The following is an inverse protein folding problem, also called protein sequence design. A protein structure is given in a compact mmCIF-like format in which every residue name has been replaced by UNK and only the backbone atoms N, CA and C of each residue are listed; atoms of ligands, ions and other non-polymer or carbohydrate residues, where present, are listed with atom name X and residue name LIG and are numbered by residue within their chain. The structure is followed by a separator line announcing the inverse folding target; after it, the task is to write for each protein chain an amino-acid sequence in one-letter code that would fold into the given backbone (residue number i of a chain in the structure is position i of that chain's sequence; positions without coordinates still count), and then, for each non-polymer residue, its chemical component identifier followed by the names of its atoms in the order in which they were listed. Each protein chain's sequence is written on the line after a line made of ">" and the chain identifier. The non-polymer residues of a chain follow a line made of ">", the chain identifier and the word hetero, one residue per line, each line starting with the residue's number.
data_IF_393335709602
#
_entry.id   IF_393335709602
#
_cell.length_a   1.000
_cell.length_b   1.000
_cell.length_c   1.000
_cell.angle_alpha   90.00
_cell.angle_beta   90.00
_cell.angle_gamma   90.00
#
_symmetry.space_group_name_H-M   'P 1'
#
loop_
_entity.id
_entity.type
_entity.pdbx_description
1 polymer ?
#
# COMPACT_ATOMS: atom_id res chain seq x y z
N UNK A 1 -4.67 -10.59 27.55
CA UNK A 1 -4.26 -10.06 26.53
C UNK A 1 -4.98 -9.75 25.37
N UNK A 2 -5.53 -8.62 25.07
CA UNK A 2 -6.60 -9.03 23.61
C UNK A 2 -5.55 -9.03 22.62
N UNK A 3 -5.93 -9.92 21.69
CA UNK A 3 -5.66 -10.43 20.52
C UNK A 3 -5.82 -9.18 19.33
N UNK A 4 -4.37 -8.90 19.24
CA UNK A 4 -3.80 -7.82 18.07
C UNK A 4 -4.65 -8.28 16.39
N UNK A 5 -5.19 -9.11 16.50
CA UNK A 5 -5.75 -9.13 15.29
C UNK A 5 -7.14 -8.48 14.64
N UNK A 6 -7.50 -7.45 15.38
CA UNK A 6 -8.82 -6.71 15.00
C UNK A 6 -8.58 -5.04 14.46
N UNK A 7 -7.57 -4.77 14.56
CA UNK A 7 -7.29 -3.47 14.06
C UNK A 7 -7.10 -3.41 12.16
N UNK A 8 -7.67 -2.37 11.86
CA UNK A 8 -7.39 -2.30 10.48
C UNK A 8 -6.11 -2.19 9.86
N UNK A 9 -5.86 -2.66 9.19
CA UNK A 9 -4.48 -2.32 8.30
C UNK A 9 -4.12 -0.81 7.81
N UNK A 10 -3.05 -0.24 8.03
CA UNK A 10 -3.19 1.00 7.04
C UNK A 10 -2.38 1.19 6.33
N UNK A 11 -1.80 1.68 5.14
CA UNK A 11 -0.83 1.79 4.39
C UNK A 11 -0.74 3.44 3.71
N UNK A 12 -0.09 4.19 3.78
CA UNK A 12 0.50 5.10 3.23
C UNK A 12 1.56 4.96 2.35
N UNK A 13 0.82 5.64 1.15
CA UNK A 13 1.99 4.99 0.07
C UNK A 13 2.60 6.27 -0.94
N UNK A 14 3.97 6.18 -1.37
CA UNK A 14 4.08 7.03 -1.87
C UNK A 14 4.98 8.75 -1.06
N UNK A 15 5.45 8.32 0.24
CA UNK A 15 5.90 9.04 0.81
C UNK A 15 7.39 9.97 0.52
N UNK A 16 8.02 11.04 0.32
CA UNK A 16 9.05 11.03 -0.24
C UNK A 16 10.25 12.33 0.51
N UNK A 17 9.48 12.19 1.82
CA UNK A 17 10.36 13.44 2.89
C UNK A 17 9.92 13.07 4.39
N UNK A 18 11.10 13.39 5.11
CA UNK A 18 11.45 12.98 6.32
C UNK A 18 9.57 13.35 7.47
N UNK A 19 9.50 14.75 7.03
CA UNK A 19 8.21 15.04 7.40
C UNK A 19 6.92 13.99 7.40
N UNK A 20 7.13 14.09 5.93
CA UNK A 20 5.83 12.67 5.87
C UNK A 20 6.01 11.62 6.34
N UNK A 21 6.76 10.72 6.43
CA UNK A 21 7.74 9.66 7.33
C UNK A 21 7.07 9.95 9.04
N UNK A 22 7.29 11.10 9.04
CA UNK A 22 7.62 10.73 10.55
C UNK A 22 5.65 11.23 10.79
N UNK A 23 4.86 12.33 10.00
CA UNK A 23 3.56 11.89 10.37
C UNK A 23 3.12 11.01 10.08
N UNK A 24 3.19 10.10 9.43
CA UNK A 24 2.89 8.55 9.04
C UNK A 24 2.73 7.44 10.21
N UNK A 25 4.26 8.06 10.96
CA UNK A 25 4.90 6.70 11.64
C UNK A 25 4.03 7.05 12.80
N UNK A 26 3.43 8.41 13.42
CA UNK A 26 3.11 9.27 14.86
C UNK A 26 1.63 8.88 14.62
N UNK A 27 0.77 8.96 13.22
CA UNK A 27 -0.22 8.98 13.19
C UNK A 27 -0.70 7.20 13.53
N UNK A 28 -0.07 6.16 13.12
CA UNK A 28 -0.18 4.76 13.48
C UNK A 28 -0.45 4.33 12.36
N UNK A 29 0.46 4.60 11.09
CA UNK A 29 0.04 4.11 10.15
C UNK A 29 1.14 2.25 10.46
N UNK A 30 0.60 1.40 9.54
CA UNK A 30 1.15 -0.06 9.41
C UNK A 30 2.16 -0.07 8.78
N UNK A 31 2.07 0.39 7.27
CA UNK A 31 2.97 0.38 6.06
C UNK A 31 2.96 1.73 5.61
N UNK A 32 4.70 2.06 5.35
CA UNK A 32 5.00 3.07 4.54
C UNK A 32 5.48 2.75 2.97
N UNK A 33 5.07 3.21 2.44
CA UNK A 33 5.25 3.12 0.53
C UNK A 33 6.23 4.27 0.30
N UNK A 34 7.05 3.35 -0.66
CA UNK A 34 8.17 4.05 -1.48
C UNK A 34 8.25 3.70 -2.55
N UNK A 35 7.83 5.08 -3.86
CA UNK A 35 8.03 4.46 -4.93
C UNK A 35 8.91 4.04 -6.03
N UNK A 36 9.45 3.17 -6.33
CA UNK A 36 10.95 2.61 -6.97
C UNK A 36 10.67 3.13 -8.25
N UNK A 37 9.37 3.40 -8.85
CA UNK A 37 9.13 2.87 -10.67
C UNK A 37 9.21 4.65 -10.85
N UNK A 38 9.13 4.62 -12.44
CA UNK A 38 9.12 6.21 -12.97
C UNK A 38 7.04 6.27 -12.26
N UNK A 39 7.18 7.89 -11.75
CA UNK A 39 6.24 8.37 -10.80
C UNK A 39 6.29 9.66 -10.60
N UNK A 40 5.24 11.06 -10.68
CA UNK A 40 5.60 11.87 -9.69
C UNK A 40 5.87 12.09 -8.44
N UNK A 41 5.90 10.62 -7.86
CA UNK A 41 5.64 9.84 -6.49
C UNK A 41 7.34 9.38 -6.03
N UNK A 42 8.05 8.97 -7.51
CA UNK A 42 9.37 8.34 -7.40
C UNK A 42 10.25 9.38 -6.54
N UNK A 43 11.58 8.00 -6.16
CA UNK A 43 12.27 8.67 -5.03
C UNK A 43 13.47 7.53 -5.48
N UNK A 44 14.61 7.46 -5.30
CA UNK A 44 15.58 6.97 -5.51
C UNK A 44 16.15 5.96 -4.43
N UNK A 45 16.44 5.00 -4.21
CA UNK A 45 16.87 4.25 -3.39
C UNK A 45 17.96 4.35 -2.04
N UNK A 46 18.56 5.29 -2.48
CA UNK A 46 19.36 6.29 -1.41
C UNK A 46 18.35 7.06 -0.57
N UNK A 47 17.47 7.88 -1.00
CA UNK A 47 16.52 8.30 -0.29
C UNK A 47 15.64 7.41 0.37
N UNK A 48 15.09 6.54 0.03
CA UNK A 48 13.93 5.22 0.65
C UNK A 48 14.78 4.99 1.90
N UNK A 49 16.53 4.56 1.87
CA UNK A 49 17.58 3.79 2.56
C UNK A 49 17.42 4.95 3.49
N UNK A 50 17.54 5.88 3.28
CA UNK A 50 17.57 7.39 4.30
C UNK A 50 16.31 7.21 5.19
N UNK A 51 15.37 7.10 4.73
CA UNK A 51 13.78 7.55 5.25
C UNK A 51 13.37 6.17 5.78
N UNK A 52 13.34 4.79 5.56
CA UNK A 52 13.42 3.72 6.03
C UNK A 52 13.91 3.45 7.42
N UNK A 53 15.28 4.21 7.93
CA UNK A 53 15.86 4.31 8.90
C UNK A 53 14.85 5.14 10.17
N UNK A 54 13.94 5.89 9.78
CA UNK A 54 13.07 6.50 10.59
C UNK A 54 11.90 5.59 10.83
N UNK A 55 11.67 4.80 10.60
CA UNK A 55 10.45 3.72 10.83
C UNK A 55 10.60 2.52 11.22
N UNK A 56 10.26 2.66 12.61
CA UNK A 56 9.77 1.74 13.97
C UNK A 56 10.13 0.32 13.38
N UNK A 57 10.49 -1.13 13.40
CA UNK A 57 10.57 -2.11 12.92
C UNK A 57 8.93 -2.66 12.89
N UNK A 58 8.44 -2.42 13.62
CA UNK A 58 6.85 -2.86 13.65
C UNK A 58 5.88 -2.25 12.31
N UNK A 59 6.44 -1.31 11.96
CA UNK A 59 5.67 -0.35 10.49
C UNK A 59 6.58 -1.17 9.41
N UNK A 60 5.66 -1.57 8.53
CA UNK A 60 6.53 -2.09 7.21
C UNK A 60 6.75 -1.27 6.05
N UNK A 61 8.14 -1.44 5.60
CA UNK A 61 8.64 -0.68 4.63
C UNK A 61 8.39 -1.34 3.04
N UNK A 62 8.08 -0.65 2.27
CA UNK A 62 7.13 -1.33 1.32
C UNK A 62 7.91 -0.38 -0.15
N UNK A 63 8.41 -1.28 -1.07
CA UNK A 63 8.78 -0.59 -2.46
C UNK A 63 7.98 -0.88 -3.15
N UNK A 64 7.81 -0.39 -4.28
CA UNK A 64 6.66 -0.22 -5.38
C UNK A 64 7.10 0.04 -6.45
N UNK A 65 6.85 -0.96 -7.20
CA UNK A 65 7.16 -1.21 -9.17
C UNK A 65 6.34 -1.60 -9.84
N UNK A 66 6.75 -1.27 -11.14
CA UNK A 66 5.53 -1.58 -12.24
C UNK A 66 6.17 -1.60 -13.68
N UNK A 67 6.97 -2.90 -13.72
CA UNK A 67 7.32 -3.55 -15.05
C UNK A 67 8.85 -3.54 -15.15
N UNK A 68 9.70 -3.30 -13.88
CA UNK A 68 11.12 -3.33 -13.66
C UNK A 68 11.25 -4.90 -13.61
N UNK A 69 12.70 -4.95 -14.17
CA UNK A 69 13.09 -6.44 -14.18
C UNK A 69 13.06 -7.08 -12.85
N UNK A 70 14.00 -8.71 -12.53
CA UNK A 70 14.06 -9.05 -11.00
C UNK A 70 14.82 -8.83 -10.67
N UNK A 71 15.76 -8.72 -11.45
CA UNK A 71 16.99 -7.96 -11.06
C UNK A 71 17.22 -6.54 -11.05
N UNK A 72 16.63 -5.69 -11.43
CA UNK A 72 16.54 -4.46 -10.88
C UNK A 72 15.77 -4.25 -9.64
N UNK A 73 14.64 -4.96 -9.40
CA UNK A 73 13.72 -4.86 -8.06
C UNK A 73 14.90 -5.31 -7.10
N UNK A 74 15.21 -6.45 -7.01
CA UNK A 74 16.56 -7.16 -6.50
C UNK A 74 17.42 -6.25 -5.68
N UNK A 75 17.87 -5.59 -6.43
CA UNK A 75 19.08 -4.63 -6.18
C UNK A 75 18.40 -3.20 -5.62
N UNK A 76 17.34 -2.87 -6.16
CA UNK A 76 16.54 -1.61 -5.29
C UNK A 76 16.34 -1.93 -4.10
N UNK A 77 15.24 -3.12 -3.82
CA UNK A 77 15.26 -3.38 -2.48
C UNK A 77 15.80 -3.21 -1.70
N UNK A 78 17.01 -4.24 -2.49
CA UNK A 78 18.49 -4.69 -1.22
C UNK A 78 19.27 -3.14 -0.87
N UNK A 79 19.20 -2.20 -1.84
CA UNK A 79 19.76 -1.16 -1.13
C UNK A 79 19.24 0.09 -0.53
N UNK A 80 17.33 0.05 -0.94
CA UNK A 80 16.49 0.86 0.31
C UNK A 80 16.60 0.31 1.36
N UNK A 81 16.80 -1.32 1.59
CA UNK A 81 16.68 -1.79 2.89
C UNK A 81 15.04 -2.41 2.90
N UNK A 82 14.06 -1.94 2.10
CA UNK A 82 12.77 -2.12 2.24
C UNK A 82 12.59 -3.67 2.54
N UNK A 83 11.32 -3.98 3.45
CA UNK A 83 11.05 -5.17 4.04
C UNK A 83 10.10 -5.94 3.15
N UNK A 84 9.08 -5.25 2.11
CA UNK A 84 8.20 -5.77 1.26
C UNK A 84 8.25 -4.97 0.18
N UNK A 85 7.73 -5.84 -0.92
CA UNK A 85 7.55 -5.63 -2.53
C UNK A 85 6.37 -5.76 -2.86
N UNK A 86 5.80 -4.30 -3.04
CA UNK A 86 4.64 -3.87 -3.86
C UNK A 86 4.97 -4.46 -6.03
N UNK A 87 4.05 -5.09 -6.00
CA UNK A 87 4.16 -5.16 -7.76
C UNK A 87 2.90 -4.64 -8.14
N UNK A 88 2.85 -3.39 -9.15
CA UNK A 88 1.89 -2.92 -9.54
C UNK A 88 1.83 -3.30 -11.31
N UNK A 89 2.33 -3.99 -11.88
CA UNK A 89 2.36 -4.66 -13.49
C UNK A 89 1.61 -5.71 -13.99
N UNK A 90 1.68 -6.19 -14.89
CA UNK A 90 1.66 -8.00 -15.34
C UNK A 90 2.59 -8.82 -15.21
N UNK A 91 3.22 -8.86 -13.84
CA UNK A 91 4.05 -9.89 -13.29
C UNK A 91 4.02 -11.05 -13.66
N UNK A 92 4.51 -12.03 -13.88
CA UNK A 92 3.97 -13.53 -13.72
C UNK A 92 3.98 -14.20 -12.26
N UNK A 93 3.61 -15.24 -12.03
CA UNK A 93 3.60 -16.06 -11.25
C UNK A 93 5.76 -16.28 -10.98
N UNK A 94 5.76 -16.85 -11.86
CA UNK A 94 7.28 -17.10 -12.25
C UNK A 94 8.36 -16.16 -11.09
N UNK A 95 7.58 -14.86 -12.10
CA UNK A 95 8.18 -13.71 -11.21
C UNK A 95 7.83 -13.35 -9.33
N UNK A 96 6.66 -13.64 -9.14
CA UNK A 96 6.92 -13.56 -7.24
C UNK A 96 7.39 -15.02 -6.85
N UNK A 97 7.10 -16.13 -7.64
CA UNK A 97 8.15 -17.42 -6.87
C UNK A 97 9.49 -17.05 -6.68
N UNK A 98 10.55 -16.55 -7.33
CA UNK A 98 11.59 -15.94 -7.52
C UNK A 98 11.91 -14.70 -6.16
N UNK A 99 10.90 -14.01 -6.56
CA UNK A 99 11.27 -12.79 -5.10
C UNK A 99 10.91 -13.12 -3.75
N UNK A 100 9.82 -14.29 -4.00
CA UNK A 100 9.24 -15.26 -2.18
C UNK A 100 10.56 -16.20 -2.06
N UNK A 101 11.74 -16.33 -2.46
CA UNK A 101 12.70 -17.47 -2.12
C UNK A 101 13.51 -16.18 -1.51
N UNK A 102 13.40 -15.05 -1.83
CA UNK A 102 14.58 -13.72 -1.22
C UNK A 102 13.78 -13.44 0.42
N UNK A 103 13.17 -13.98 0.69
CA UNK A 103 12.55 -13.97 2.39
C UNK A 103 11.57 -12.75 2.12
N UNK A 104 11.13 -12.23 0.79
CA UNK A 104 10.05 -10.51 1.16
C UNK A 104 8.69 -10.69 1.28
N UNK A 105 8.25 -10.26 2.20
CA UNK A 105 7.20 -9.54 1.72
C UNK A 105 6.76 -9.29 0.40
N UNK A 106 5.76 -10.04 0.11
CA UNK A 106 5.05 -9.57 -1.71
C UNK A 106 3.57 -8.85 -1.26
N UNK A 107 3.44 -7.93 -2.02
CA UNK A 107 1.94 -7.36 -2.31
C UNK A 107 1.66 -7.40 -3.70
N UNK A 108 0.91 -7.85 -4.31
CA UNK A 108 0.26 -7.75 -5.52
C UNK A 108 -0.76 -6.84 -5.69
N UNK A 109 -0.59 -5.76 -6.46
CA UNK A 109 -1.73 -4.43 -6.84
C UNK A 109 -2.52 -4.48 -8.16
N UNK A 110 -3.66 -4.78 -7.89
CA UNK A 110 -4.45 -5.23 -9.36
C UNK A 110 -5.55 -4.30 -8.95
N UNK A 111 -5.97 -3.93 -10.13
CA UNK A 111 -7.25 -3.14 -10.78
C UNK A 111 -8.75 -3.74 -10.64
N UNK A 112 -9.38 -3.88 -9.97
CA UNK A 112 -11.01 -3.87 -9.77
C UNK A 112 -11.43 -3.89 -10.90
N UNK A 113 -12.08 -5.29 -11.58
CA UNK A 113 -12.69 -5.10 -12.11
C UNK A 113 -13.96 -6.35 -12.50
N UNK A 114 -14.19 -6.62 -13.75
CA UNK A 114 -15.06 -7.69 -14.10
C UNK A 114 -14.78 -9.53 -13.44
N UNK A 115 -13.57 -9.37 -12.89
CA UNK A 115 -13.03 -10.69 -12.22
C UNK A 115 -12.07 -9.98 -11.16
N UNK A 116 -12.55 -10.12 -10.03
CA UNK A 116 -11.75 -9.97 -8.70
C UNK A 116 -10.71 -10.87 -8.56
N UNK A 117 -9.67 -10.87 -8.46
CA UNK A 117 -8.64 -11.88 -7.98
C UNK A 117 -8.28 -12.41 -6.52
N UNK A 118 -7.82 -13.28 -6.46
CA UNK A 118 -7.74 -13.73 -4.63
C UNK A 118 -6.41 -13.41 -4.23
N UNK A 119 -6.50 -13.43 -2.98
CA UNK A 119 -4.72 -12.85 -2.31
C UNK A 119 -4.49 -14.49 -2.47
N UNK A 120 -3.05 -14.46 -2.54
CA UNK A 120 -2.20 -15.39 -2.86
C UNK A 120 -2.42 -16.68 -4.04
N UNK A 121 -2.87 -15.91 -5.16
CA UNK A 121 -3.09 -16.09 -6.44
C UNK A 121 -2.09 -16.67 -7.46
N UNK A 122 -0.78 -15.53 -6.92
CA UNK A 122 0.42 -15.81 -7.28
C UNK A 122 1.19 -15.40 -6.25
N UNK A 123 1.00 -16.39 -5.33
CA UNK A 123 1.91 -16.83 -4.28
C UNK A 123 2.45 -15.36 -3.08
N UNK A 124 1.32 -13.87 -3.59
CA UNK A 124 1.77 -12.93 -2.70
C UNK A 124 1.00 -13.02 -1.28
N UNK A 125 1.92 -12.37 -0.28
CA UNK A 125 1.07 -12.42 1.26
C UNK A 125 -0.06 -11.23 1.28
N UNK A 126 -0.32 -10.53 0.45
CA UNK A 126 -1.07 -9.57 0.46
C UNK A 126 -1.43 -9.09 -1.02
N UNK A 127 -2.84 -8.73 -1.01
CA UNK A 127 -3.58 -8.36 -1.86
C UNK A 127 -4.33 -6.97 -2.10
N UNK A 128 -4.08 -6.12 -2.95
CA UNK A 128 -3.94 -4.47 -3.25
C UNK A 128 -4.87 -4.32 -4.25
N UNK A 129 -6.17 -4.09 -3.96
CA UNK A 129 -6.98 -3.91 -5.29
C UNK A 129 -7.60 -1.98 -5.08
N UNK A 130 -7.30 -1.74 -6.43
CA UNK A 130 -6.84 -0.14 -6.63
C UNK A 130 -8.13 -0.19 -7.37
N UNK A 131 -8.66 1.13 -8.00
CA UNK A 131 -9.68 1.58 -8.67
C UNK A 131 -9.31 1.05 -10.25
N UNK A 132 -11.22 0.83 -10.59
CA UNK A 132 -10.77 0.08 -12.43
C UNK A 132 -9.74 0.75 -12.83
N UNK A 133 -9.47 2.09 -12.62
CA UNK A 133 -8.60 2.57 -13.84
C UNK A 133 -7.43 3.22 -12.53
N UNK A 134 -6.16 2.83 -11.93
CA UNK A 134 -5.48 2.75 -11.34
C UNK A 134 -4.78 4.30 -11.57
N UNK A 135 -4.53 5.07 -10.07
CA UNK A 135 -3.90 5.94 -10.16
C UNK A 135 -4.92 7.08 -10.40
N UNK A 136 -6.11 7.17 -10.90
CA UNK A 136 -6.80 8.31 -11.46
C UNK A 136 -7.32 8.99 -10.16
N UNK A 137 -7.16 8.31 -8.83
CA UNK A 137 -7.73 9.30 -7.45
C UNK A 137 -8.93 9.72 -7.46
N UNK A 138 -9.74 8.69 -7.81
CA UNK A 138 -11.22 8.87 -8.06
C UNK A 138 -11.75 7.55 -6.90
N UNK A 139 -13.13 8.01 -6.27
CA UNK A 139 -13.41 6.74 -5.73
C UNK A 139 -14.42 6.26 -6.66
N UNK A 140 -14.61 4.48 -6.60
CA UNK A 140 -15.18 3.83 -7.32
C UNK A 140 -16.29 3.49 -6.13
N UNK A 141 -17.05 2.72 -6.57
CA UNK A 141 -18.29 1.68 -5.96
C UNK A 141 -17.91 0.81 -5.40
N UNK A 142 -17.99 1.05 -4.13
CA UNK A 142 -17.19 -0.08 -3.13
C UNK A 142 -18.57 -1.35 -3.02
N UNK A 143 -19.47 -1.16 -3.20
CA UNK A 143 -20.84 -2.10 -2.55
C UNK A 143 -20.50 -2.40 -4.14
N UNK A 144 -20.04 -2.86 -5.15
CA UNK A 144 -19.66 -4.07 -6.43
C UNK A 144 -18.46 -4.79 -5.78
N UNK A 145 -18.49 -5.07 -4.70
CA UNK A 145 -17.03 -6.20 -3.67
C UNK A 145 -17.91 -6.96 -3.55
N UNK A 146 -17.54 -8.22 -3.81
CA UNK A 146 -18.23 -9.84 -3.49
C UNK A 146 -18.09 -9.87 -1.83
N UNK A 147 -19.63 -10.53 -1.35
CA UNK A 147 -19.72 -10.24 0.09
C UNK A 147 -18.40 -11.36 0.64
N UNK A 148 -17.98 -11.97 -0.10
CA UNK A 148 -16.90 -13.29 0.52
C UNK A 148 -15.50 -12.28 0.24
N UNK A 149 -15.22 -11.25 -0.19
CA UNK A 149 -14.18 -10.15 -0.43
C UNK A 149 -12.90 -11.50 -1.29
N UNK A 150 -11.89 -10.98 -1.70
CA UNK A 150 -10.84 -11.69 -2.20
C UNK A 150 -10.16 -12.51 -1.54
N UNK A 151 -10.13 -12.66 -0.37
CA UNK A 151 -9.61 -13.38 0.33
C UNK A 151 -9.23 -12.48 2.32
N UNK A 152 -8.53 -13.04 3.21
CA UNK A 152 -8.23 -12.54 4.16
C UNK A 152 -7.40 -11.46 4.21
N UNK A 153 -6.31 -11.26 3.22
CA UNK A 153 -5.20 -10.11 3.37
C UNK A 153 -5.29 -9.41 2.21
N UNK A 154 -6.50 -8.69 2.15
CA UNK A 154 -6.38 -7.50 1.48
C UNK A 154 -6.55 -6.32 1.39
N UNK A 155 -6.19 -5.19 0.52
CA UNK A 155 -6.18 -3.92 0.79
C UNK A 155 -7.03 -3.02 -0.05
N UNK A 156 -7.80 -2.21 -0.02
CA UNK A 156 -8.51 -1.61 -1.09
C UNK A 156 -7.50 -0.79 -0.67
N UNK A 157 -7.89 0.17 -2.10
CA UNK A 157 -7.23 0.96 -2.40
C UNK A 157 -7.81 2.18 -3.57
N UNK A 158 -7.55 3.10 -4.03
CA UNK A 158 -8.15 3.60 -5.20
C UNK A 158 -9.11 4.70 -4.75
N UNK A 159 -8.74 6.31 -5.21
CA UNK A 159 -10.00 7.55 -4.11
C UNK A 159 -10.23 7.37 -2.78
N UNK A 160 -9.18 6.80 -2.06
CA UNK A 160 -9.43 7.00 -0.58
C UNK A 160 -9.43 8.44 0.19
N UNK A 161 -9.54 9.05 1.04
CA UNK A 161 -9.40 10.17 1.37
C UNK A 161 -9.92 10.03 3.14
N UNK A 162 -9.48 11.34 3.81
CA UNK A 162 -10.16 11.30 4.99
C UNK A 162 -11.30 11.05 4.97
N UNK A 163 -12.52 11.95 4.01
CA UNK A 163 -13.46 11.90 4.34
C UNK A 163 -14.47 10.89 4.10
N UNK A 164 -13.83 9.73 3.23
CA UNK A 164 -14.13 8.76 2.60
C UNK A 164 -14.28 7.43 3.39
N UNK A 165 -12.86 7.36 3.90
CA UNK A 165 -12.33 5.65 4.07
C UNK A 165 -12.82 5.33 5.19
N UNK A 166 -13.97 6.41 5.93
CA UNK A 166 -14.75 5.14 6.69
C UNK A 166 -16.24 4.33 6.11
N UNK A 167 -16.59 5.19 5.47
CA UNK A 167 -17.64 4.22 4.67
C UNK A 167 -17.04 3.08 3.61
N UNK A 168 -15.96 3.56 3.60
CA UNK A 168 -14.97 2.43 2.74
C UNK A 168 -14.90 1.29 2.99
N UNK A 169 -14.26 1.20 4.60
CA UNK A 169 -14.00 0.23 5.31
C UNK A 169 -15.49 -0.91 5.35
N UNK A 170 -16.38 0.27 5.83
CA UNK A 170 -17.74 -0.29 6.55
C UNK A 170 -18.45 -1.15 5.28
N UNK A 171 -18.22 -0.30 3.75
CA UNK A 171 -18.79 -0.99 3.25
C UNK A 171 -18.23 -2.16 2.06
N UNK A 172 -17.07 -2.29 2.39
CA UNK A 172 -16.07 -3.18 1.37
C UNK A 172 -15.51 -4.31 2.31
N UNK A 173 -15.53 -3.75 3.82
CA UNK A 173 -14.80 -5.02 4.87
C UNK A 173 -13.58 -5.39 4.67
N UNK A 174 -12.38 -4.66 4.20
CA UNK A 174 -11.33 -5.00 3.43
C UNK A 174 -10.53 -5.20 5.19
N UNK A 175 -9.64 -6.06 4.85
CA UNK A 175 -8.74 -6.56 6.19
C UNK A 175 -7.36 -5.01 6.30
N UNK A 176 -7.57 -4.51 5.47
CA UNK A 176 -6.54 -3.31 4.81
C UNK A 176 -7.40 -2.04 4.67
N UNK A 177 -6.49 -0.95 4.68
CA UNK A 177 -6.42 -0.03 3.28
C UNK A 177 -5.13 0.89 3.16
N UNK A 178 -5.23 1.30 1.61
CA UNK A 178 -3.98 1.92 1.00
C UNK A 178 -4.36 3.28 0.20
N UNK A 179 -3.08 4.45 1.10
CA UNK A 179 -4.06 5.75 0.32
C UNK A 179 -2.54 6.12 -0.14
N UNK A 180 -2.90 7.18 -1.13
CA UNK A 180 -1.34 7.41 -1.50
C UNK A 180 -2.21 9.01 -2.04
N UNK A 181 -3.11 9.34 -3.06
CA UNK A 181 -2.96 11.18 -3.48
C UNK A 181 -4.40 11.43 -2.72
N UNK A 182 -4.99 10.82 -1.90
CA UNK A 182 -5.80 11.38 -0.68
C UNK A 182 -5.56 11.85 0.14
N UNK A 183 -3.83 11.94 0.71
CA UNK A 183 -3.30 12.44 1.40
C UNK A 183 -2.46 13.24 1.05
N UNK A 184 -2.55 13.74 -0.29
CA UNK A 184 -1.61 15.32 -1.23
C UNK A 184 -2.57 16.52 -1.15
N UNK A 185 -1.59 17.78 -0.60
CA UNK A 185 -1.88 18.77 -1.19
C UNK A 185 -2.12 19.17 -2.46
N UNK A 186 -0.92 19.02 -3.44
CA UNK A 186 -0.41 18.72 -4.79
C UNK A 186 -0.07 17.20 -5.12
N UNK A 187 0.14 17.25 -6.75
CA UNK A 187 0.37 16.10 -6.94
C UNK A 187 1.66 15.51 -7.01
N UNK A 188 1.59 14.73 -6.06
CA UNK A 188 3.29 13.65 -5.53
C UNK A 188 3.64 15.01 -4.48
N UNK A 189 3.08 15.75 -3.49
CA UNK A 189 2.99 16.25 -2.08
C UNK A 189 2.25 16.02 -1.21
N UNK A 190 2.81 15.59 -0.56
CA UNK A 190 1.96 14.45 0.92
C UNK A 190 1.27 16.25 1.64
N UNK A 191 0.56 15.79 2.33
CA UNK A 191 0.16 16.51 3.97
C UNK A 191 0.15 15.77 4.87
N UNK A 192 0.83 16.47 6.07
CA UNK A 192 0.93 15.70 7.31
C UNK A 192 -0.28 15.59 7.92
N UNK A 193 -1.09 16.88 7.39
CA UNK A 193 -2.25 16.50 8.31
C UNK A 193 -3.61 15.95 7.99
N UNK A 194 -3.25 16.16 6.16
CA UNK A 194 -4.39 14.53 5.35
C UNK A 194 -3.74 13.36 6.21
N UNK A 195 -2.74 13.01 6.18
CA UNK A 195 -1.83 12.13 6.70
C UNK A 195 -2.79 11.43 8.31
N UNK A 196 -2.63 12.51 8.92
CA UNK A 196 -3.08 11.93 10.60
C UNK A 196 -4.81 11.95 10.16
N UNK A 197 -5.29 12.75 9.67
CA UNK A 197 -6.64 13.11 9.40
C UNK A 197 -7.12 11.72 8.79
N UNK A 198 -6.74 10.66 7.72
CA UNK A 198 -6.75 9.69 7.01
C UNK A 198 -6.78 8.49 8.16
N UNK A 199 -5.95 8.56 8.94
CA UNK A 199 -5.12 7.39 9.67
C UNK A 199 -6.24 7.44 10.90
N UNK A 200 -6.52 8.65 11.59
CA UNK A 200 -7.76 8.59 12.46
C UNK A 200 -9.00 8.25 11.98
N UNK A 201 -9.29 8.78 11.07
CA UNK A 201 -11.00 8.61 10.25
C UNK A 201 -10.99 6.43 10.18
N UNK A 202 -9.83 6.13 9.56
CA UNK A 202 -9.78 4.87 9.09
C UNK A 202 -9.74 3.94 10.78
N UNK A 203 -9.21 4.18 11.47
CA UNK A 203 -9.18 3.72 13.01
C UNK A 203 -10.45 4.39 13.36
N UNK A 204 -11.58 5.38 13.35
CA UNK A 204 -12.57 5.60 13.97
C UNK A 204 -14.03 4.21 13.56
N UNK A 205 -14.13 3.46 14.45
CA UNK A 205 -15.00 2.85 14.24
C UNK A 205 -14.52 1.21 14.08
N UNK A 206 -13.85 0.31 14.51
CA UNK A 206 -13.81 -0.85 15.37
C UNK A 206 -13.30 -0.77 16.87
#
# INVERSE_FOLDING_TARGET
>A
MSNSSDSLFIKICGLRTEEDVDAAVEAGADAIGFVLTASPRRVDAATAARLSRRIPEHVLTVGVFRGESLDDVRSLAAESGIRAVQLHGSEDRGYYDALAADGRTLIRAAAFGDSVPRCGEMGEDMLLLDAPVPGSGMAWDWSRMPVAGPGDRWLLAGGLTPDNVRNAVDTARPWGVDVSSGVERSRGVKDPALITAFVKAARSGR
#
